data_IF_801105323209
#
_entry.id   IF_801105323209
#
_cell.length_a   1.000
_cell.length_b   1.000
_cell.length_c   1.000
_cell.angle_alpha   90.00
_cell.angle_beta   90.00
_cell.angle_gamma   90.00
#
_symmetry.space_group_name_H-M   'P 1'
#
loop_
_entity.id
_entity.type
_entity.pdbx_description
1 polymer ?
#
# COMPACT_ATOMS: atom_id res chain seq x y z
N UNK A 1 -31.71 -13.66 41.18
CA UNK A 1 -30.43 -13.94 41.38
C UNK A 1 -30.12 -15.58 41.13
N UNK A 2 -29.82 -15.73 39.84
CA UNK A 2 -28.35 -15.07 39.73
C UNK A 2 -27.46 -16.20 39.19
N UNK A 3 -27.53 -16.68 38.44
CA UNK A 3 -26.25 -18.07 38.14
C UNK A 3 -26.62 -18.73 37.58
N UNK A 4 -26.30 -18.55 35.67
CA UNK A 4 -25.66 -19.07 34.54
C UNK A 4 -24.31 -19.73 34.92
N UNK A 5 -24.33 -21.11 35.47
CA UNK A 5 -23.12 -21.62 35.41
C UNK A 5 -22.78 -22.02 33.49
N UNK A 6 -22.08 -21.60 33.10
CA UNK A 6 -21.91 -22.15 31.74
C UNK A 6 -21.08 -23.39 32.15
N UNK A 7 -21.74 -24.21 31.33
CA UNK A 7 -21.39 -25.83 31.04
C UNK A 7 -20.04 -25.55 30.27
N UNK A 8 -19.21 -26.22 30.59
CA UNK A 8 -18.02 -26.10 29.71
C UNK A 8 -17.57 -27.89 30.46
N UNK A 9 -18.34 -28.34 29.50
CA UNK A 9 -18.28 -30.29 29.54
C UNK A 9 -17.79 -30.46 27.65
N UNK A 10 -16.92 -30.71 27.50
CA UNK A 10 -16.48 -30.84 26.37
C UNK A 10 -15.06 -30.58 26.49
N UNK A 11 -14.03 -32.07 26.25
CA UNK A 11 -12.92 -31.95 25.55
C UNK A 11 -12.50 -31.79 24.07
N UNK A 12 -12.24 -30.33 24.31
CA UNK A 12 -11.87 -29.64 22.96
C UNK A 12 -10.52 -29.45 23.22
N UNK A 13 -9.49 -30.30 22.51
CA UNK A 13 -8.54 -30.16 22.16
C UNK A 13 -8.26 -29.41 20.43
N UNK A 14 -8.26 -27.94 20.81
CA UNK A 14 -8.35 -26.79 19.82
C UNK A 14 -6.93 -26.79 20.02
N UNK A 15 -6.54 -27.20 19.17
CA UNK A 15 -4.99 -27.59 18.41
C UNK A 15 -4.59 -25.46 18.50
N UNK A 16 -3.46 -25.75 19.50
CA UNK A 16 -3.47 -24.10 19.42
C UNK A 16 -2.15 -23.68 18.61
N UNK A 17 -2.48 -22.91 17.73
CA UNK A 17 -1.88 -22.47 16.54
C UNK A 17 -0.61 -21.35 17.79
N UNK A 18 0.62 -21.67 18.02
CA UNK A 18 1.28 -21.47 18.59
C UNK A 18 2.55 -20.37 17.63
N UNK A 19 1.91 -19.53 17.20
CA UNK A 19 2.00 -18.07 16.48
C UNK A 19 1.72 -17.08 17.29
N UNK A 20 2.49 -16.51 17.61
CA UNK A 20 2.39 -14.74 18.46
C UNK A 20 0.77 -14.61 17.29
N UNK A 21 -0.12 -13.75 17.99
CA UNK A 21 -1.31 -13.79 17.12
C UNK A 21 -0.93 -11.82 16.08
N UNK A 22 0.51 -11.10 16.86
CA UNK A 22 0.67 -10.44 16.12
C UNK A 22 2.10 -10.68 14.98
N UNK A 23 1.76 -11.05 14.24
CA UNK A 23 2.96 -11.46 13.27
C UNK A 23 3.16 -10.72 12.59
N UNK A 24 4.42 -10.49 11.70
CA UNK A 24 5.58 -9.54 11.29
C UNK A 24 5.09 -9.77 9.72
N UNK A 25 4.65 -8.90 9.12
CA UNK A 25 4.56 -8.87 7.48
C UNK A 25 5.78 -7.88 6.85
N UNK A 26 6.10 -8.55 5.92
CA UNK A 26 7.15 -8.04 4.93
C UNK A 26 7.00 -8.17 3.59
N UNK A 27 7.61 -6.83 2.86
CA UNK A 27 6.72 -7.07 1.52
C UNK A 27 7.85 -8.41 0.42
N UNK A 28 8.32 -9.51 1.37
CA UNK A 28 9.16 -10.64 0.42
C UNK A 28 8.70 -11.67 1.17
N UNK A 29 6.99 -11.78 2.06
CA UNK A 29 6.71 -13.05 2.61
C UNK A 29 5.94 -13.32 1.75
N UNK A 30 4.93 -14.47 1.33
CA UNK A 30 4.65 -14.97 0.63
C UNK A 30 3.06 -14.85 0.98
N UNK A 31 2.94 -13.86 2.01
CA UNK A 31 1.38 -13.57 2.40
C UNK A 31 0.72 -12.12 1.89
N UNK A 32 1.65 -11.41 2.39
CA UNK A 32 1.71 -10.05 1.39
C UNK A 32 2.12 -10.18 -0.27
N UNK A 33 2.52 -11.46 -0.45
CA UNK A 33 2.98 -11.56 -2.42
C UNK A 33 1.03 -12.06 -2.39
N UNK A 34 0.23 -12.75 -1.72
CA UNK A 34 -0.63 -13.05 -2.27
C UNK A 34 -1.93 -11.90 -1.85
N UNK A 35 -1.62 -11.12 -0.92
CA UNK A 35 -2.06 -9.77 -0.69
C UNK A 35 -2.08 -8.96 -1.73
N UNK A 36 -1.09 -8.73 -2.23
CA UNK A 36 -0.18 -7.53 -3.73
C UNK A 36 -1.30 -7.93 -4.83
N UNK A 37 -1.26 -9.66 -5.01
CA UNK A 37 -2.01 -9.89 -6.40
C UNK A 37 -3.42 -10.45 -6.31
N UNK A 38 -3.97 -10.18 -4.77
CA UNK A 38 -5.36 -9.75 -4.52
C UNK A 38 -5.76 -8.33 -5.27
N UNK A 39 -5.03 -7.71 -4.18
CA UNK A 39 -5.15 -6.19 -4.70
C UNK A 39 -4.87 -5.68 -5.95
N UNK A 40 -4.51 -6.64 -6.92
CA UNK A 40 -4.57 -6.22 -8.10
C UNK A 40 -5.70 -6.90 -9.01
N UNK A 41 -6.24 -7.71 -8.80
CA UNK A 41 -7.31 -8.33 -8.73
C UNK A 41 -8.69 -7.17 -8.35
N UNK A 42 -8.89 -6.58 -7.39
CA UNK A 42 -9.90 -5.61 -7.22
C UNK A 42 -9.57 -4.67 -7.94
N UNK A 43 -8.79 -3.57 -8.32
CA UNK A 43 -8.89 -2.58 -9.34
C UNK A 43 -8.69 -3.31 -10.53
N UNK A 44 -8.27 -4.55 -11.00
CA UNK A 44 -8.28 -4.82 -12.44
C UNK A 44 -8.35 -6.46 -12.22
N UNK A 45 -9.85 -6.94 -12.77
CA UNK A 45 -9.78 -8.87 -12.55
C UNK A 45 -9.25 -9.41 -13.92
N UNK A 46 -8.57 -8.63 -14.87
CA UNK A 46 -7.95 -9.60 -16.18
C UNK A 46 -6.45 -9.10 -16.13
N UNK A 47 -5.97 -8.45 -15.37
CA UNK A 47 -4.43 -8.17 -15.27
C UNK A 47 -4.30 -9.49 -14.66
N UNK A 48 -2.80 -9.46 -14.91
CA UNK A 48 -1.46 -10.98 -15.00
C UNK A 48 -1.08 -10.11 -14.18
N UNK A 49 -0.89 -8.73 -13.46
CA UNK A 49 0.17 -8.45 -13.03
C UNK A 49 0.37 -9.00 -11.43
N UNK A 50 1.08 -9.31 -11.07
CA UNK A 50 1.36 -9.63 -9.64
C UNK A 50 1.82 -8.42 -8.78
N UNK A 51 2.83 -7.11 -9.55
CA UNK A 51 2.46 -6.44 -8.47
C UNK A 51 1.65 -5.14 -8.39
N UNK A 52 1.70 -4.49 -7.17
CA UNK A 52 0.63 -3.80 -7.17
C UNK A 52 0.92 -1.84 -7.85
N UNK A 53 2.42 -1.97 -7.90
CA UNK A 53 2.96 -0.64 -8.66
C UNK A 53 3.02 -1.37 -9.81
N UNK A 54 3.30 -2.55 -10.60
CA UNK A 54 3.44 -2.20 -12.22
C UNK A 54 1.42 -2.02 -12.47
N UNK A 55 0.79 -3.08 -11.65
CA UNK A 55 -0.85 -2.55 -12.02
C UNK A 55 -1.13 -0.85 -11.47
N UNK A 56 -0.59 -0.13 -11.02
CA UNK A 56 -0.43 1.40 -10.30
C UNK A 56 -0.11 1.78 -12.15
N UNK A 57 1.41 1.46 -12.19
CA UNK A 57 1.66 2.25 -13.26
C UNK A 57 0.94 1.74 -14.28
N UNK A 58 0.68 1.13 -14.69
CA UNK A 58 -0.54 0.49 -15.69
C UNK A 58 -1.98 1.73 -16.17
N UNK A 59 -2.04 1.19 -14.55
CA UNK A 59 -4.11 2.03 -14.93
C UNK A 59 -4.04 3.70 -14.90
N UNK A 60 -2.80 3.89 -14.06
CA UNK A 60 -2.27 5.16 -14.63
C UNK A 60 -2.31 6.05 -15.61
N UNK A 61 -1.67 5.02 -16.33
CA UNK A 61 -1.27 5.42 -18.01
C UNK A 61 -2.69 4.96 -18.94
N UNK A 62 -3.48 4.38 -18.37
CA UNK A 62 -4.89 4.51 -19.15
C UNK A 62 -5.73 5.69 -19.21
N UNK A 63 -6.01 6.69 -20.07
CA UNK A 63 -7.10 7.27 -20.39
C UNK A 63 -8.29 7.48 -18.98
N UNK A 64 -8.25 8.47 -18.82
CA UNK A 64 -9.86 8.74 -18.08
C UNK A 64 -9.89 7.85 -16.60
N UNK A 65 -9.16 7.44 -15.85
CA UNK A 65 -8.88 6.17 -14.95
C UNK A 65 -8.86 7.99 -13.45
N UNK A 66 -9.76 7.81 -12.76
CA UNK A 66 -9.83 9.32 -11.44
C UNK A 66 -8.89 8.00 -10.64
N UNK A 67 -8.00 9.06 -9.22
CA UNK A 67 -6.63 8.69 -8.60
C UNK A 67 -7.70 7.31 -7.62
N UNK A 68 -8.59 7.71 -7.32
CA UNK A 68 -9.74 6.30 -6.47
C UNK A 68 -9.91 5.09 -7.13
N UNK A 69 -9.48 4.98 -8.24
CA UNK A 69 -9.66 3.78 -9.48
C UNK A 69 -8.04 3.24 -9.95
N UNK A 70 -7.30 3.28 -8.76
CA UNK A 70 -5.95 3.55 -9.41
C UNK A 70 -5.11 2.39 -7.71
N UNK A 71 -4.67 1.20 -7.84
CA UNK A 71 -4.50 0.73 -6.48
C UNK A 71 -3.59 1.72 -5.75
N UNK A 72 -3.38 1.06 -4.35
CA UNK A 72 -2.61 1.75 -3.56
C UNK A 72 -1.08 1.55 -3.93
N UNK A 73 0.22 1.76 -3.59
CA UNK A 73 1.45 1.84 -3.58
C UNK A 73 1.87 0.73 -2.67
N UNK A 74 2.67 -0.35 -2.98
CA UNK A 74 3.11 -1.05 -1.87
C UNK A 74 3.52 -1.03 -0.55
N UNK A 75 4.11 0.20 -0.39
CA UNK A 75 4.51 0.86 0.62
C UNK A 75 3.10 0.88 1.46
N UNK A 76 2.17 1.80 1.19
CA UNK A 76 0.79 1.69 1.56
C UNK A 76 0.31 0.66 1.71
N UNK A 77 0.10 -0.26 0.81
CA UNK A 77 -0.68 -1.73 1.03
C UNK A 77 0.49 -2.28 2.27
N UNK A 78 1.61 -1.97 2.66
CA UNK A 78 2.08 -2.76 3.57
C UNK A 78 1.64 -2.24 4.62
N UNK A 79 1.52 -1.13 5.02
CA UNK A 79 1.33 0.04 5.93
C UNK A 79 -0.29 -0.49 6.60
N UNK A 80 -1.04 -0.63 5.72
CA UNK A 80 -2.50 -0.96 5.79
C UNK A 80 -2.50 -2.45 5.80
N UNK A 81 -1.74 -3.07 5.84
CA UNK A 81 -1.78 -4.64 6.40
C UNK A 81 -0.66 -5.19 7.73
N UNK A 82 0.20 -4.23 7.66
CA UNK A 82 0.83 -4.27 9.64
C UNK A 82 -0.66 -3.65 10.20
N UNK A 83 -1.35 -2.92 9.97
CA UNK A 83 -2.57 -2.17 10.74
C UNK A 83 -3.72 -3.31 11.18
N UNK A 84 -4.37 -4.31 9.57
CA UNK A 84 -4.83 -5.30 9.51
C UNK A 84 -4.78 -6.53 10.57
N UNK A 85 -3.15 -6.71 10.70
CA UNK A 85 -2.73 -7.63 10.99
C UNK A 85 -2.35 -7.69 13.29
N UNK A 86 -2.49 -6.07 13.28
CA UNK A 86 -2.27 -5.55 14.36
C UNK A 86 -3.66 -5.54 15.34
N UNK A 87 -5.06 -5.44 14.34
CA UNK A 87 -6.22 -5.18 14.52
C UNK A 87 -6.17 -6.79 14.85
N UNK A 88 -6.49 -7.69 14.19
CA UNK A 88 -6.75 -8.70 14.09
C UNK A 88 -6.24 -9.54 15.35
N UNK A 89 -4.62 -9.33 15.53
CA UNK A 89 -4.54 -10.12 16.90
C UNK A 89 -5.32 -9.69 18.01
N UNK A 90 -5.40 -8.36 18.39
CA UNK A 90 -6.58 -7.97 19.51
C UNK A 90 -7.62 -8.88 19.25
N UNK A 91 -8.18 -8.59 18.08
CA UNK A 91 -9.45 -9.94 18.24
C UNK A 91 -9.36 -11.53 18.34
N UNK A 92 -8.23 -12.17 17.67
CA UNK A 92 -7.91 -13.11 18.39
C UNK A 92 -7.59 -13.39 19.87
N UNK A 93 -7.51 -12.63 20.12
CA UNK A 93 -7.45 -12.64 21.67
C UNK A 93 -8.43 -11.75 22.56
N UNK A 94 -9.56 -12.03 22.02
CA UNK A 94 -11.14 -11.49 22.70
C UNK A 94 -11.55 -12.00 23.68
N UNK A 95 -11.25 -13.18 24.23
CA UNK A 95 -11.32 -14.05 25.17
C UNK A 95 -11.30 -14.00 26.53
N UNK A 96 -10.15 -13.34 26.65
CA UNK A 96 -9.01 -13.18 27.43
C UNK A 96 -9.45 -11.80 28.09
N UNK A 97 -9.95 -12.02 29.75
CA UNK A 97 -10.60 -11.08 30.24
C UNK A 97 -9.74 -9.59 30.21
N UNK A 98 -8.59 -9.69 30.20
CA UNK A 98 -7.60 -8.39 30.43
C UNK A 98 -6.56 -8.29 29.03
N UNK A 99 -7.02 -7.94 27.94
CA UNK A 99 -6.12 -7.93 27.10
C UNK A 99 -5.27 -7.13 26.89
N UNK A 100 -3.51 -7.72 26.96
CA UNK A 100 -2.48 -6.26 27.20
C UNK A 100 -2.07 -6.39 25.61
N UNK A 101 -2.41 -5.71 24.80
CA UNK A 101 -1.96 -5.58 23.47
C UNK A 101 -0.44 -4.97 23.59
N UNK A 102 0.12 -5.39 22.75
CA UNK A 102 1.89 -4.89 22.44
C UNK A 102 1.62 -3.44 21.68
N UNK A 103 2.50 -2.45 22.08
CA UNK A 103 2.77 -1.05 21.12
C UNK A 103 2.40 -1.24 19.82
N UNK A 104 1.50 -0.26 19.37
CA UNK A 104 1.31 -0.15 17.82
C UNK A 104 2.03 0.25 16.96
N UNK A 105 3.50 0.61 17.57
CA UNK A 105 4.33 1.12 16.66
C UNK A 105 4.89 0.12 15.98
N UNK A 106 4.95 0.26 14.90
CA UNK A 106 5.67 -0.68 13.67
C UNK A 106 4.87 -1.61 13.69
N UNK A 107 3.22 -1.35 13.33
CA UNK A 107 2.32 -1.94 13.08
C UNK A 107 1.60 -0.72 12.07
N UNK A 108 2.42 -0.22 11.16
CA UNK A 108 1.44 0.93 10.67
C UNK A 108 1.10 2.63 11.43
N UNK A 109 1.73 2.15 12.64
CA UNK A 109 1.55 3.26 13.42
C UNK A 109 2.92 3.88 14.11
N UNK A 110 2.94 5.23 14.28
CA UNK A 110 3.73 6.29 14.97
C UNK A 110 3.06 7.30 15.96
N UNK A 111 4.33 7.09 16.63
CA UNK A 111 3.70 8.05 18.50
C UNK A 111 3.97 9.41 17.45
N UNK A 112 2.90 10.39 18.23
CA UNK A 112 3.56 11.80 17.83
C UNK A 112 3.69 12.40 18.67
N UNK A 113 5.37 12.53 19.46
CA UNK A 113 6.19 13.10 20.45
C UNK A 113 5.61 14.51 20.89
N UNK A 114 4.89 15.08 20.58
CA UNK A 114 4.29 16.66 20.51
C UNK A 114 2.63 16.46 21.31
N UNK A 115 2.15 15.34 21.24
CA UNK A 115 0.77 15.19 21.22
C UNK A 115 0.35 14.32 22.23
N UNK A 116 1.57 13.33 22.03
CA UNK A 116 1.61 11.68 22.71
C UNK A 116 0.13 10.80 22.01
N UNK A 117 -0.46 11.23 20.80
CA UNK A 117 -1.17 10.52 20.36
C UNK A 117 -0.38 9.31 18.88
N UNK A 118 -1.28 8.45 18.59
CA UNK A 118 -0.69 7.35 17.97
C UNK A 118 -1.90 7.98 16.47
N UNK A 119 -0.89 7.83 15.14
CA UNK A 119 -1.11 8.86 14.43
C UNK A 119 -0.61 7.55 13.31
N UNK A 120 -1.49 7.11 12.21
CA UNK A 120 -1.74 6.11 11.17
C UNK A 120 -0.34 6.36 9.94
N UNK A 121 0.75 5.76 10.18
CA UNK A 121 2.22 5.60 9.09
C UNK A 121 0.93 5.53 7.38
N UNK A 122 0.76 5.87 6.77
CA UNK A 122 0.07 5.95 5.42
C UNK A 122 1.21 5.58 4.26
N UNK A 123 2.07 6.06 4.25
CA UNK A 123 3.38 5.56 3.34
C UNK A 123 4.79 6.58 3.90
N UNK A 124 6.04 5.91 3.87
CA UNK A 124 7.26 6.70 4.35
C UNK A 124 7.40 7.00 2.81
N UNK A 125 6.97 6.92 1.41
CA UNK A 125 7.66 7.79 -0.22
C UNK A 125 7.26 8.65 0.44
N UNK A 126 7.92 9.48 -0.24
CA UNK A 126 8.19 11.35 -0.04
C UNK A 126 6.85 11.30 -1.15
N UNK A 127 5.90 12.53 -0.76
CA UNK A 127 5.20 13.23 -1.84
C UNK A 127 5.81 13.90 -3.05
N UNK A 128 4.51 13.58 -4.00
CA UNK A 128 5.24 13.23 -5.63
C UNK A 128 5.72 14.71 -5.78
N UNK A 129 5.37 15.66 -5.65
CA UNK A 129 5.94 17.29 -5.53
C UNK A 129 7.67 17.05 -5.28
N UNK A 130 7.93 16.47 -3.93
CA UNK A 130 9.06 15.95 -3.98
C UNK A 130 9.93 15.53 -4.45
N UNK A 131 9.49 14.02 -4.96
CA UNK A 131 9.85 13.08 -5.73
C UNK A 131 10.36 13.58 -7.26
N UNK A 132 9.23 14.88 -7.58
CA UNK A 132 9.24 14.93 -9.27
C UNK A 132 10.17 16.16 -9.35
N UNK A 133 10.07 16.90 -8.31
CA UNK A 133 10.99 18.23 -8.00
C UNK A 133 12.52 18.70 -8.86
N UNK A 134 13.18 16.78 -9.28
CA UNK A 134 14.40 16.76 -9.67
C UNK A 134 13.92 16.94 -10.78
N UNK A 135 13.00 16.39 -11.60
CA UNK A 135 12.51 15.50 -12.83
C UNK A 135 12.66 17.02 -13.74
N UNK A 136 11.54 18.10 -13.19
CA UNK A 136 11.45 19.40 -13.65
C UNK A 136 12.45 20.17 -13.59
N UNK A 137 13.35 20.31 -12.44
CA UNK A 137 14.51 21.08 -12.67
C UNK A 137 15.27 20.64 -14.06
N UNK A 138 15.01 19.14 -14.33
CA UNK A 138 16.06 18.54 -15.58
C UNK A 138 15.23 18.75 -16.95
N UNK A 139 13.94 18.70 -17.02
CA UNK A 139 13.21 18.98 -18.09
C UNK A 139 13.20 21.13 -18.67
N UNK A 140 13.52 21.60 -17.34
CA UNK A 140 13.42 23.53 -17.90
C UNK A 140 14.75 23.70 -18.33
N UNK A 141 15.77 22.53 -18.04
CA UNK A 141 17.02 22.91 -18.81
C UNK A 141 17.57 22.90 -19.80
N UNK A 142 16.39 22.21 -20.46
CA UNK A 142 16.44 21.78 -22.27
C UNK A 142 15.44 22.13 -23.31
N UNK A 143 15.88 23.16 -23.20
CA UNK A 143 14.97 23.85 -24.85
C UNK A 143 14.43 22.58 -26.01
N UNK A 144 13.75 22.14 -26.12
CA UNK A 144 12.60 21.67 -26.96
C UNK A 144 13.45 20.61 -28.03
N UNK A 145 12.29 19.80 -28.56
CA UNK A 145 12.30 18.42 -30.07
C UNK A 145 13.37 17.19 -29.63
N UNK A 146 13.07 16.19 -28.84
CA UNK A 146 13.11 14.96 -28.76
C UNK A 146 12.08 13.88 -28.15
N UNK A 147 11.25 13.58 -28.70
CA UNK A 147 10.51 12.85 -27.92
C UNK A 147 10.45 11.33 -28.34
N UNK A 148 11.46 10.91 -28.14
CA UNK A 148 11.30 9.15 -28.63
C UNK A 148 11.98 8.30 -28.13
N UNK A 149 12.96 8.60 -27.81
CA UNK A 149 14.05 7.76 -26.95
C UNK A 149 15.58 7.56 -25.84
N UNK A 150 15.26 8.37 -24.67
CA UNK A 150 16.12 8.30 -23.98
C UNK A 150 16.32 7.74 -22.11
N UNK A 151 15.25 6.62 -22.16
CA UNK A 151 15.33 5.99 -20.71
C UNK A 151 15.54 4.78 -20.48
N UNK A 152 16.54 4.48 -20.81
CA UNK A 152 17.85 3.38 -20.35
C UNK A 152 19.40 3.32 -20.27
N UNK A 153 19.65 3.31 -19.18
CA UNK A 153 20.80 4.10 -18.53
C UNK A 153 20.73 5.32 -17.84
N UNK A 154 20.99 4.99 -16.53
CA UNK A 154 21.48 5.18 -15.15
C UNK A 154 20.67 4.51 -14.02
N UNK A 155 21.48 3.78 -13.52
CA UNK A 155 20.79 3.10 -12.24
C UNK A 155 20.70 3.64 -10.72
N UNK A 156 20.39 4.87 -10.77
CA UNK A 156 19.51 5.26 -9.62
C UNK A 156 17.99 6.29 -10.23
N UNK A 157 17.26 6.17 -9.07
CA UNK A 157 15.94 5.74 -9.11
C UNK A 157 15.09 5.59 -10.61
N UNK A 158 14.10 4.75 -10.27
CA UNK A 158 13.48 4.26 -11.52
C UNK A 158 11.92 5.52 -11.71
N UNK A 159 12.58 6.38 -12.44
CA UNK A 159 11.46 7.33 -12.61
C UNK A 159 10.66 7.31 -14.09
N UNK A 160 9.70 5.90 -13.28
CA UNK A 160 9.04 5.41 -14.70
C UNK A 160 7.47 6.01 -14.57
N UNK A 161 6.97 7.12 -14.37
CA UNK A 161 5.44 7.24 -14.37
C UNK A 161 5.64 8.63 -14.85
N UNK A 162 5.93 9.52 -15.77
CA UNK A 162 5.74 10.50 -16.35
C UNK A 162 6.46 11.15 -17.88
N UNK A 163 5.47 10.03 -18.70
CA UNK A 163 4.69 10.58 -20.03
C UNK A 163 4.52 9.50 -20.90
N UNK A 164 3.05 9.51 -21.06
CA UNK A 164 2.22 8.89 -21.95
C UNK A 164 1.14 8.82 -22.89
N UNK A 165 0.92 10.76 -22.87
CA UNK A 165 0.31 11.47 -23.46
C UNK A 165 0.31 11.38 -24.65
N UNK A 166 -0.21 10.80 -25.44
CA UNK A 166 -0.48 10.99 -26.76
C UNK A 166 -1.23 12.36 -27.11
N UNK A 167 -0.28 13.32 -27.13
CA UNK A 167 -0.73 14.82 -27.87
C UNK A 167 -1.23 14.60 -29.29
N UNK A 168 -1.99 14.31 -29.82
CA UNK A 168 -2.66 14.13 -31.20
C UNK A 168 -3.61 14.90 -31.25
N UNK A 169 -3.71 16.01 -31.99
CA UNK A 169 -4.42 17.11 -32.81
C UNK A 169 -5.84 17.50 -32.04
N UNK A 170 -5.88 18.77 -31.15
CA UNK A 170 -6.46 20.01 -31.84
C UNK A 170 -5.79 21.44 -30.92
N UNK A 171 -5.12 22.17 -31.90
CA UNK A 171 -5.96 23.19 -32.40
C UNK A 171 -5.38 23.94 -33.45
N UNK A 172 -5.56 23.40 -34.98
CA UNK A 172 -5.57 24.67 -36.14
C UNK A 172 -6.92 25.09 -36.32
N UNK A 173 -6.99 26.26 -36.02
CA UNK A 173 -8.50 26.76 -36.09
C UNK A 173 -8.89 27.97 -34.91
N UNK A 174 -8.25 28.74 -35.02
CA UNK A 174 -8.91 30.24 -34.98
C UNK A 174 -8.18 31.09 -35.44
N UNK A 175 -8.68 31.81 -36.14
CA UNK A 175 -8.65 33.46 -37.03
C UNK A 175 -8.74 34.17 -36.13
#
# INVERSE_FOLDING_TARGET
MGGLECLRGGDGSLQQPHESPFMTVTVNCKEFQLLERFTVIIYNKKSNLDSVNEARRELFSQKNRTMENIPPTQEALLQDTLRAVYQAGIWATSDHCEQKPPTPEGFGWTLESATKTWRPVWSNLPVASQACSGLVKWLQKRHVHVWRTMLMQEGAVEVHILCSCDVRSSLAGLV
#
